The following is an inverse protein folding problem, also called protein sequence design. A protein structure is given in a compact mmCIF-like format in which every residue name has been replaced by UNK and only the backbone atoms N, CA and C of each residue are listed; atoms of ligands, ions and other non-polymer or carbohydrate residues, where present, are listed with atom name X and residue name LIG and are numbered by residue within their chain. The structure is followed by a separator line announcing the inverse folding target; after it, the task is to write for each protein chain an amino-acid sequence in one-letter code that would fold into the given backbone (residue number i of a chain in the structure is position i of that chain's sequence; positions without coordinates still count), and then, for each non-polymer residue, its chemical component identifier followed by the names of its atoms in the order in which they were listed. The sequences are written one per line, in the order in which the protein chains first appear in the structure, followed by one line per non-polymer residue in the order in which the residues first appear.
data_IF_708780917106
#
_entry.id   IF_708780917106
#
_cell.length_a   1.000
_cell.length_b   1.000
_cell.length_c   1.000
_cell.angle_alpha   90.00
_cell.angle_beta   90.00
_cell.angle_gamma   90.00
#
_symmetry.space_group_name_H-M   'P 1'
#
loop_
_entity.id
_entity.type
_entity.pdbx_description
1 polymer ?
#
# COMPACT_ATOMS: atom_id res chain seq x y z
N UNK A 1 5.27 32.72 -30.78
CA UNK A 1 6.51 32.04 -30.23
C UNK A 1 6.93 31.68 -28.88
N UNK A 2 6.16 30.20 -28.61
CA UNK A 2 5.45 29.42 -29.58
C UNK A 2 4.79 28.55 -28.44
N UNK A 3 3.31 28.59 -28.98
CA UNK A 3 2.77 27.91 -29.67
C UNK A 3 2.67 26.41 -29.91
N UNK A 4 3.97 25.72 -29.22
CA UNK A 4 4.49 24.21 -29.24
C UNK A 4 4.30 23.51 -28.53
N UNK A 5 3.91 24.20 -27.27
CA UNK A 5 3.44 23.19 -25.97
C UNK A 5 1.88 23.10 -25.83
N UNK A 6 1.41 23.85 -26.46
CA UNK A 6 -0.39 23.87 -26.40
C UNK A 6 -0.85 22.81 -27.35
N UNK A 7 -0.09 22.41 -28.68
CA UNK A 7 -0.49 21.41 -29.93
C UNK A 7 0.04 19.73 -29.15
N UNK A 8 0.85 19.69 -28.06
CA UNK A 8 0.81 18.46 -27.81
C UNK A 8 -0.11 17.43 -26.47
N UNK A 9 -1.15 19.13 -26.47
CA UNK A 9 -1.57 17.87 -24.87
C UNK A 9 -3.30 18.12 -25.66
N UNK A 10 -3.59 18.80 -26.64
CA UNK A 10 -5.04 18.99 -27.27
C UNK A 10 -5.12 17.72 -28.38
N UNK A 11 -3.95 17.17 -28.88
CA UNK A 11 -4.42 15.94 -30.44
C UNK A 11 -4.17 14.60 -30.48
N UNK A 12 -4.49 14.14 -28.84
CA UNK A 12 -4.96 12.93 -28.36
C UNK A 12 -5.64 12.78 -27.19
N UNK A 13 -6.67 13.76 -27.40
CA UNK A 13 -8.37 12.85 -27.16
C UNK A 13 -8.50 12.11 -26.44
N UNK A 14 -7.55 11.78 -25.26
CA UNK A 14 -8.43 10.99 -23.83
C UNK A 14 -7.02 10.70 -22.50
N UNK A 15 -7.39 12.35 -21.95
CA UNK A 15 -6.21 11.73 -20.55
C UNK A 15 -7.16 12.89 -19.67
N UNK A 16 -8.29 12.86 -19.25
CA UNK A 16 -8.38 13.07 -17.77
C UNK A 16 -7.46 12.24 -16.85
N UNK A 17 -6.46 12.09 -16.60
CA UNK A 17 -6.04 10.78 -15.62
C UNK A 17 -5.68 11.91 -14.47
N UNK A 18 -5.16 13.13 -14.55
CA UNK A 18 -4.65 13.34 -13.05
C UNK A 18 -5.53 13.84 -12.01
N UNK A 19 -6.80 13.28 -11.98
CA UNK A 19 -7.71 12.80 -11.07
C UNK A 19 -7.84 11.33 -10.66
N UNK A 20 -7.37 10.26 -11.86
CA UNK A 20 -6.98 8.86 -11.58
C UNK A 20 -5.76 8.49 -10.96
N UNK A 21 -4.75 9.12 -11.11
CA UNK A 21 -2.95 8.81 -10.93
C UNK A 21 -3.34 8.50 -9.23
N UNK A 22 -4.11 9.93 -8.48
CA UNK A 22 -3.58 9.89 -7.33
C UNK A 22 -4.84 8.03 -6.40
N UNK A 23 -5.70 7.64 -7.48
CA UNK A 23 -6.09 6.02 -6.58
C UNK A 23 -5.14 5.28 -7.23
N UNK A 24 -4.03 5.26 -7.31
CA UNK A 24 -3.17 4.49 -7.99
C UNK A 24 -1.62 4.51 -6.70
N UNK A 25 -1.78 5.63 -6.96
CA UNK A 25 -0.22 5.93 -5.85
C UNK A 25 -0.59 5.45 -4.65
N UNK A 26 -1.13 4.66 -4.06
CA UNK A 26 -0.74 3.73 -2.80
C UNK A 26 -0.44 2.56 -3.36
N UNK A 27 1.03 2.42 -3.44
CA UNK A 27 1.00 0.58 -3.95
C UNK A 27 2.85 0.82 -3.88
N UNK A 28 2.81 1.32 -2.86
CA UNK A 28 4.92 0.97 -2.28
C UNK A 28 4.67 0.76 -1.09
N UNK A 29 3.70 0.42 0.26
CA UNK A 29 3.24 -0.22 1.27
C UNK A 29 1.97 -1.02 1.02
N UNK A 30 2.03 -2.36 1.65
CA UNK A 30 0.76 -2.81 1.44
C UNK A 30 0.32 -2.50 3.22
N UNK A 31 -0.90 -0.89 3.00
CA UNK A 31 -1.06 -0.90 4.26
C UNK A 31 -2.45 -1.87 4.44
N UNK A 32 -2.16 -2.77 5.56
CA UNK A 32 -3.34 -3.34 6.35
C UNK A 32 -4.55 -2.42 6.72
N UNK A 33 -5.75 -2.94 6.98
CA UNK A 33 -7.07 -2.18 7.59
C UNK A 33 -6.33 -1.63 8.70
N UNK A 34 -7.27 -0.58 9.18
CA UNK A 34 -6.78 0.36 10.17
C UNK A 34 -6.94 -1.30 11.76
N UNK A 35 -7.46 -1.81 11.79
CA UNK A 35 -7.34 -3.17 12.79
C UNK A 35 -6.50 -4.06 12.41
N UNK A 36 -5.61 -4.23 11.63
CA UNK A 36 -4.98 -5.47 11.10
C UNK A 36 -3.14 -4.79 10.80
N UNK A 37 -2.36 -6.10 11.24
CA UNK A 37 -0.94 -5.79 11.46
C UNK A 37 -0.47 -6.15 10.36
N UNK A 38 0.10 -5.81 9.78
CA UNK A 38 1.27 -5.60 8.96
C UNK A 38 2.94 -6.85 9.30
N UNK A 39 2.67 -8.42 8.76
CA UNK A 39 3.49 -8.96 9.19
C UNK A 39 5.22 -8.84 9.00
N UNK A 40 6.52 -8.95 8.98
CA UNK A 40 7.57 -8.19 8.30
C UNK A 40 8.04 -8.60 6.76
N UNK A 41 7.69 -10.04 6.68
CA UNK A 41 7.56 -10.27 5.14
C UNK A 41 6.50 -9.35 4.24
N UNK A 42 5.61 -8.62 4.94
CA UNK A 42 5.07 -6.57 4.02
C UNK A 42 4.60 -7.72 2.90
N UNK A 43 3.87 -9.30 2.93
CA UNK A 43 2.88 -9.54 1.91
C UNK A 43 1.98 -9.83 2.91
N UNK A 44 1.08 -10.79 4.30
CA UNK A 44 0.58 -10.87 5.14
C UNK A 44 -0.28 -9.94 6.35
N UNK A 45 -1.02 -9.57 6.01
CA UNK A 45 -2.14 -8.92 7.21
C UNK A 45 -3.23 -9.73 8.01
N UNK A 46 -2.38 -9.79 8.98
CA UNK A 46 -3.44 -10.66 10.33
C UNK A 46 -4.09 -9.38 11.27
N UNK A 47 -5.23 -10.46 11.98
CA UNK A 47 -5.79 -9.49 12.92
C UNK A 47 -4.78 -8.92 14.14
N UNK A 48 -5.06 -7.50 14.72
CA UNK A 48 -3.88 -7.18 16.02
C UNK A 48 -4.47 -7.59 16.96
N UNK A 49 -5.89 -8.89 17.00
CA UNK A 49 -6.09 -9.33 18.24
C UNK A 49 -5.02 -10.87 18.11
N UNK A 50 -4.25 -11.27 17.06
CA UNK A 50 -3.65 -12.10 16.77
C UNK A 50 -2.29 -12.04 17.15
N UNK A 51 -1.98 -10.57 17.65
CA UNK A 51 -0.66 -10.12 18.01
C UNK A 51 -0.46 -10.85 19.22
N UNK A 52 0.66 -11.58 19.67
CA UNK A 52 1.25 -12.30 20.82
C UNK A 52 0.11 -12.96 21.23
N UNK A 53 -0.34 -14.02 20.77
CA UNK A 53 -1.48 -14.58 21.34
C UNK A 53 -1.04 -16.50 21.63
N UNK A 54 -0.28 -16.48 21.29
CA UNK A 54 0.78 -18.03 21.32
C UNK A 54 0.62 -18.57 20.05
N UNK A 55 -0.14 -18.68 19.19
CA UNK A 55 -0.46 -18.75 17.62
C UNK A 55 0.78 -18.08 16.33
N UNK A 56 1.45 -18.87 15.79
CA UNK A 56 1.64 -18.18 14.61
C UNK A 56 1.36 -18.23 13.48
N UNK A 57 0.70 -16.57 13.18
CA UNK A 57 -0.12 -16.34 12.50
C UNK A 57 0.15 -15.63 10.95
N UNK A 58 1.59 -15.21 11.27
CA UNK A 58 2.41 -14.78 9.94
C UNK A 58 3.25 -15.79 9.54
N UNK A 59 3.73 -15.62 8.29
CA UNK A 59 4.79 -16.53 7.93
C UNK A 59 5.92 -16.59 8.15
N UNK A 60 6.21 -15.36 8.80
CA UNK A 60 7.43 -14.99 9.31
C UNK A 60 7.83 -15.24 10.51
N UNK A 61 6.30 -15.83 11.94
CA UNK A 61 6.64 -15.66 13.21
C UNK A 61 6.67 -14.64 13.83
N UNK A 62 6.67 -13.44 12.91
CA UNK A 62 7.08 -11.90 13.65
C UNK A 62 5.93 -11.19 14.70
N UNK A 63 4.33 -11.96 14.14
CA UNK A 63 3.54 -11.47 15.42
C UNK A 63 4.26 -12.34 16.44
N UNK A 64 4.71 -13.18 16.85
CA UNK A 64 4.82 -13.47 18.05
C UNK A 64 6.50 -13.52 18.24
N UNK A 65 6.86 -12.34 17.44
CA UNK A 65 8.49 -12.25 18.14
C UNK A 65 8.39 -11.49 19.15
N UNK A 66 9.65 -11.65 20.03
CA UNK A 66 9.96 -10.70 20.83
C UNK A 66 10.25 -8.96 20.96
N UNK A 67 10.36 -8.48 19.69
CA UNK A 67 10.87 -7.24 19.73
C UNK A 67 8.63 -6.48 18.97
N UNK A 68 7.89 -7.76 18.69
CA UNK A 68 6.58 -7.24 18.83
C UNK A 68 5.27 -7.60 19.78
N UNK A 69 6.06 -8.15 20.76
CA UNK A 69 5.51 -8.28 21.93
C UNK A 69 5.74 -7.70 23.23
N UNK A 70 5.79 -6.37 23.17
CA UNK A 70 6.82 -5.87 24.59
C UNK A 70 5.70 -5.43 25.33
#
# INVERSE_FOLDING_TARGET
MSEFILALVTISGLFPITKAVSVLVDKEHKACGPAEFLCYDQMTCISLNWLCDGEPDCSDDSDESLDQCK
#
